data_IF_204508669218
#
_entry.id   IF_204508669218
#
_cell.length_a   1.000
_cell.length_b   1.000
_cell.length_c   1.000
_cell.angle_alpha   90.00
_cell.angle_beta   90.00
_cell.angle_gamma   90.00
#
_symmetry.space_group_name_H-M   'P 1'
#
loop_
_entity.id
_entity.type
_entity.pdbx_description
1 polymer ?
#
# COMPACT_ATOMS: atom_id res chain seq x y z
N UNK A 1 13.13 -4.77 -9.08
CA UNK A 1 12.38 -3.83 -8.28
C UNK A 1 12.02 -2.42 -8.44
N UNK A 2 13.05 -1.46 -8.05
CA UNK A 2 12.56 -0.10 -8.14
C UNK A 2 12.50 0.05 -9.91
N UNK A 3 13.58 -0.66 -10.64
CA UNK A 3 13.62 -0.50 -12.30
C UNK A 3 12.16 -1.51 -12.89
N UNK A 4 11.76 -2.40 -12.26
CA UNK A 4 10.52 -3.31 -12.63
C UNK A 4 9.72 -2.23 -12.51
N UNK A 5 9.00 -1.59 -11.42
CA UNK A 5 7.57 -0.88 -10.87
C UNK A 5 8.46 0.39 -12.11
N UNK A 6 9.32 1.07 -11.87
CA UNK A 6 9.65 2.38 -12.93
C UNK A 6 9.25 1.87 -14.56
N UNK A 7 9.30 0.81 -14.91
CA UNK A 7 9.10 0.36 -16.33
C UNK A 7 7.84 0.04 -16.49
N UNK A 8 7.30 -0.65 -15.85
CA UNK A 8 5.73 -0.79 -15.88
C UNK A 8 4.92 0.06 -15.84
N UNK A 9 5.49 1.82 -14.75
CA UNK A 9 4.76 3.02 -15.08
C UNK A 9 5.02 3.74 -15.72
N UNK A 10 6.40 3.70 -16.26
CA UNK A 10 6.84 4.93 -17.27
C UNK A 10 7.32 4.72 -18.58
N UNK A 11 7.37 3.53 -19.16
CA UNK A 11 7.42 2.70 -20.25
C UNK A 11 6.25 2.06 -20.75
N UNK A 12 5.88 0.82 -20.38
CA UNK A 12 5.33 -0.39 -20.69
C UNK A 12 3.91 0.72 -20.08
N UNK A 13 3.24 1.31 -19.75
CA UNK A 13 2.12 2.24 -19.26
C UNK A 13 1.07 0.61 -18.66
N UNK A 14 1.69 -0.36 -17.97
CA UNK A 14 0.81 -1.32 -17.25
C UNK A 14 0.50 -1.38 -15.83
N UNK A 15 0.62 0.25 -15.20
CA UNK A 15 0.45 0.28 -13.86
C UNK A 15 -0.16 1.87 -13.56
N UNK A 16 -0.74 2.45 -12.79
CA UNK A 16 -0.69 3.70 -12.69
C UNK A 16 -0.60 3.75 -11.13
N UNK A 17 -0.64 4.98 -10.48
CA UNK A 17 -0.63 5.32 -9.12
C UNK A 17 -2.09 6.16 -8.98
N UNK A 18 -2.88 5.54 -8.05
CA UNK A 18 -4.03 6.20 -7.62
C UNK A 18 -4.03 5.81 -6.00
N UNK A 19 -5.34 6.38 -5.33
CA UNK A 19 -5.93 5.78 -4.11
C UNK A 19 -6.30 4.37 -3.95
N UNK A 20 -5.94 3.98 -4.05
CA UNK A 20 -6.47 2.28 -3.09
C UNK A 20 -6.65 2.01 -1.43
N UNK A 21 -6.23 0.99 -1.03
CA UNK A 21 -5.89 0.94 0.65
C UNK A 21 -4.97 1.94 0.62
N UNK A 22 -4.77 2.46 0.06
CA UNK A 22 -3.15 3.68 0.54
C UNK A 22 -3.21 4.28 -1.10
N UNK A 23 -2.01 5.47 -0.87
CA UNK A 23 -1.01 5.63 -2.25
C UNK A 23 -0.77 4.63 -3.06
N UNK A 24 -1.37 3.55 -4.54
CA UNK A 24 -0.69 2.23 -4.14
C UNK A 24 -0.76 2.09 -5.85
N UNK A 25 0.05 1.68 -6.47
CA UNK A 25 0.34 0.84 -7.85
C UNK A 25 -0.84 -0.11 -7.96
N UNK A 26 -1.40 0.52 -9.07
CA UNK A 26 -2.45 -0.42 -9.75
C UNK A 26 -2.64 -0.70 -11.17
N UNK A 27 -2.92 -1.66 -11.41
CA UNK A 27 -3.06 -2.37 -13.14
C UNK A 27 -3.49 -1.15 -13.80
N UNK A 28 -3.16 -0.94 -14.89
CA UNK A 28 -3.67 0.38 -15.77
C UNK A 28 -5.45 -0.37 -16.62
N UNK A 29 -5.22 -1.56 -16.50
CA UNK A 29 -6.25 -2.36 -16.96
C UNK A 29 -8.20 -1.39 -15.79
N UNK A 30 -7.60 -1.29 -14.45
CA UNK A 30 -8.56 -1.34 -13.42
C UNK A 30 -8.74 0.20 -13.46
N UNK A 31 -8.24 1.18 -14.54
CA UNK A 31 -8.39 2.70 -14.35
C UNK A 31 -10.01 3.23 -14.37
N UNK A 32 -10.68 2.62 -15.39
CA UNK A 32 -12.26 3.08 -15.10
C UNK A 32 -12.99 2.54 -13.53
N UNK A 33 -12.35 1.93 -12.88
CA UNK A 33 -12.85 2.00 -11.35
C UNK A 33 -12.61 2.43 -10.35
N UNK A 34 -11.74 3.90 -10.52
CA UNK A 34 -11.21 4.52 -9.94
C UNK A 34 -11.73 5.97 -10.21
N UNK A 35 -12.07 6.69 -12.02
CA UNK A 35 -13.44 7.59 -12.09
C UNK A 35 -14.04 7.95 -11.47
N UNK A 36 -14.82 7.07 -10.83
CA UNK A 36 -16.20 7.82 -9.71
C UNK A 36 -15.38 9.22 -8.75
N UNK A 37 -14.24 8.50 -8.43
CA UNK A 37 -13.18 8.55 -7.45
C UNK A 37 -13.07 9.98 -7.70
N UNK A 38 -12.22 10.36 -9.01
CA UNK A 38 -11.93 11.38 -9.35
C UNK A 38 -12.78 12.35 -9.65
N UNK A 39 -14.02 11.89 -10.23
CA UNK A 39 -15.13 13.12 -10.29
C UNK A 39 -16.14 13.37 -8.92
N UNK A 40 -15.96 12.49 -8.45
CA UNK A 40 -15.75 13.17 -6.27
C UNK A 40 -14.95 14.44 -6.29
N UNK A 41 -13.79 13.93 -6.65
CA UNK A 41 -13.12 15.31 -6.00
C UNK A 41 -13.53 16.67 -7.34
N UNK A 42 -14.11 16.32 -8.56
CA UNK A 42 -14.25 17.51 -9.59
C UNK A 42 -15.24 18.30 -8.69
N UNK A 43 -16.56 17.51 -7.87
CA UNK A 43 -17.25 18.50 -7.16
C UNK A 43 -16.97 19.64 -6.22
N UNK A 44 -17.22 21.05 -6.56
CA UNK A 44 -16.47 21.73 -5.59
C UNK A 44 -17.36 22.55 -4.60
N UNK A 45 -18.60 21.95 -4.49
CA UNK A 45 -19.66 21.97 -3.26
C UNK A 45 -19.24 21.11 -2.03
N UNK A 46 -18.32 19.87 -1.93
CA UNK A 46 -18.17 18.81 -1.03
C UNK A 46 -17.06 19.46 -0.47
N UNK A 47 -17.37 19.65 1.16
CA UNK A 47 -16.94 20.38 2.32
C UNK A 47 -15.65 20.45 2.38
N UNK A 48 -14.75 18.82 2.03
CA UNK A 48 -13.88 18.55 2.20
C UNK A 48 -12.66 19.50 1.14
N UNK A 49 -13.44 19.17 -0.28
CA UNK A 49 -12.90 19.92 -1.57
C UNK A 49 -12.80 21.10 -1.16
N UNK A 50 -13.87 21.78 -0.74
CA UNK A 50 -13.90 23.30 -0.87
C UNK A 50 -13.10 23.59 0.15
N UNK A 51 -12.62 23.38 1.32
CA UNK A 51 -11.69 23.74 2.11
C UNK A 51 -10.20 23.40 1.38
N UNK A 52 -10.20 22.32 1.00
CA UNK A 52 -8.53 22.21 0.33
C UNK A 52 -8.20 23.74 -0.54
N UNK A 53 -9.45 23.32 -1.55
CA UNK A 53 -9.21 24.56 -2.75
C UNK A 53 -9.16 25.99 -2.31
N UNK A 54 -9.52 26.35 -1.08
CA UNK A 54 -8.96 27.49 -0.38
C UNK A 54 -7.46 28.21 -0.60
N UNK A 55 -6.73 27.62 -0.45
CA UNK A 55 -5.30 27.86 -0.52
C UNK A 55 -4.62 27.81 -2.54
N UNK A 56 -5.08 26.88 -2.60
CA UNK A 56 -4.53 26.82 -4.19
C UNK A 56 -5.53 26.61 -5.16
N UNK A 57 -6.55 26.94 -5.14
CA UNK A 57 -7.73 27.25 -6.51
C UNK A 57 -7.75 27.84 -7.52
N UNK A 58 -6.43 29.32 -6.98
CA UNK A 58 -6.27 30.50 -7.85
C UNK A 58 -5.10 29.73 -8.86
N UNK A 59 -4.60 28.28 -8.77
CA UNK A 59 -3.33 28.03 -8.94
C UNK A 59 -3.59 26.79 -9.99
N UNK A 60 -4.69 26.25 -9.48
CA UNK A 60 -5.34 25.19 -10.65
C UNK A 60 -4.45 25.29 -11.93
N UNK A 61 -5.36 25.96 -12.76
CA UNK A 61 -5.25 26.59 -14.04
C UNK A 61 -4.04 26.91 -14.95
N UNK A 62 -3.21 27.37 -13.98
CA UNK A 62 -1.80 27.76 -14.14
C UNK A 62 -0.96 26.68 -13.89
N UNK A 63 -1.23 25.72 -12.80
CA UNK A 63 -0.21 24.42 -12.86
C UNK A 63 -0.80 23.27 -14.31
N UNK A 64 -1.68 23.94 -14.39
CA UNK A 64 -2.44 22.53 -15.69
C UNK A 64 -1.94 22.64 -17.14
N UNK A 65 -1.47 24.13 -17.10
CA UNK A 65 -0.85 24.97 -18.14
C UNK A 65 0.52 24.76 -18.27
N UNK A 66 1.19 25.04 -17.58
CA UNK A 66 2.96 24.64 -17.55
C UNK A 66 2.93 23.76 -17.41
N UNK A 67 1.94 22.15 -17.34
CA UNK A 67 2.19 21.02 -17.50
C UNK A 67 1.92 20.74 -18.92
N UNK A 68 0.81 21.46 -19.71
CA UNK A 68 0.29 21.65 -20.87
C UNK A 68 1.83 21.71 -22.10
N UNK A 69 2.10 22.73 -21.47
CA UNK A 69 3.76 23.27 -22.64
C UNK A 69 4.87 23.20 -22.11
N UNK A 70 4.88 22.51 -20.78
CA UNK A 70 6.56 22.15 -20.93
C UNK A 70 6.60 21.00 -20.93
N UNK A 71 5.58 19.88 -20.89
CA UNK A 71 5.25 18.65 -20.64
C UNK A 71 6.02 17.53 -19.34
N UNK A 72 6.05 17.53 -18.37
CA UNK A 72 5.92 16.50 -17.23
C UNK A 72 6.70 16.59 -16.60
N UNK A 73 5.93 17.67 -15.07
CA UNK A 73 6.76 18.27 -13.88
C UNK A 73 6.41 18.03 -12.49
N UNK A 74 7.50 18.00 -12.13
CA UNK A 74 7.14 17.64 -10.34
C UNK A 74 6.91 18.84 -9.78
N UNK A 75 6.73 18.64 -8.39
CA UNK A 75 7.00 19.70 -7.41
C UNK A 75 7.89 20.57 -7.36
N UNK A 76 9.08 19.96 -7.69
CA UNK A 76 10.08 20.84 -7.63
C UNK A 76 10.47 21.88 -9.12
N UNK A 77 9.48 21.93 -9.95
CA UNK A 77 9.94 22.61 -10.87
C UNK A 77 8.96 23.71 -11.03
N UNK A 78 8.69 23.98 -9.31
CA UNK A 78 7.72 25.06 -8.77
C UNK A 78 8.40 25.75 -7.98
N UNK A 79 9.65 25.85 -7.95
CA UNK A 79 9.89 26.11 -6.45
C UNK A 79 10.85 27.44 -7.40
N UNK A 80 11.32 28.63 -6.47
CA UNK A 80 11.85 29.71 -6.65
C UNK A 80 12.93 29.14 -7.47
N UNK A 81 13.62 30.10 -8.40
CA UNK A 81 15.09 30.47 -8.72
C UNK A 81 15.48 31.25 -7.00
N UNK A 82 16.98 31.22 -6.98
CA UNK A 82 17.77 31.50 -5.76
C UNK A 82 17.33 32.85 -5.84
N UNK A 83 17.31 33.96 -7.36
CA UNK A 83 17.79 35.07 -7.43
C UNK A 83 15.94 35.78 -7.70
N UNK A 84 15.17 35.08 -7.34
CA UNK A 84 13.74 35.90 -7.49
C UNK A 84 13.03 36.84 -6.44
N UNK A 85 13.02 37.75 -6.45
CA UNK A 85 12.61 38.77 -4.85
C UNK A 85 11.32 37.78 -4.23
N UNK A 86 11.93 38.21 -2.81
CA UNK A 86 10.69 37.80 -2.23
C UNK A 86 9.37 38.03 -1.98
N UNK A 87 8.42 38.18 -2.85
CA UNK A 87 7.34 38.52 -3.08
C UNK A 87 6.37 38.48 -4.11
N UNK A 88 6.90 37.31 -5.16
CA UNK A 88 6.23 37.19 -6.48
C UNK A 88 5.89 35.60 -5.98
N UNK A 89 4.32 35.47 -5.98
CA UNK A 89 3.49 34.57 -6.11
C UNK A 89 3.83 32.71 -6.41
N UNK A 90 4.89 31.96 -5.57
CA UNK A 90 5.14 31.20 -6.24
C UNK A 90 5.53 30.24 -4.56
N UNK A 91 4.61 30.58 -3.14
CA UNK A 91 4.68 29.48 -2.62
C UNK A 91 4.46 28.46 -2.92
N UNK A 92 6.03 27.58 -2.86
CA UNK A 92 6.00 25.68 -3.27
C UNK A 92 5.18 25.06 -2.66
N UNK A 93 4.55 25.27 -1.03
CA UNK A 93 3.57 24.72 -0.48
C UNK A 93 1.90 24.59 -1.85
N UNK A 94 1.41 26.02 -1.68
CA UNK A 94 0.38 25.78 -2.96
C UNK A 94 0.42 25.05 -3.87
N UNK A 95 1.70 25.59 -4.72
CA UNK A 95 2.11 24.89 -5.89
C UNK A 95 1.91 23.37 -5.79
N UNK A 96 2.64 22.74 -5.03
CA UNK A 96 2.50 21.09 -4.69
C UNK A 96 0.99 21.02 -4.40
N UNK A 97 0.25 21.73 -3.88
CA UNK A 97 -0.74 21.30 -3.65
C UNK A 97 -1.82 21.15 -4.66
N UNK A 98 -1.37 22.18 -5.30
CA UNK A 98 -2.12 22.37 -6.92
C UNK A 98 -2.12 21.05 -7.70
N UNK A 99 -0.74 20.80 -8.12
CA UNK A 99 -0.49 19.16 -8.48
C UNK A 99 -1.37 18.47 -7.87
N UNK A 100 -0.98 18.09 -6.75
CA UNK A 100 -1.82 17.07 -5.59
C UNK A 100 -3.19 16.94 -6.64
N UNK A 101 -4.27 17.70 -6.23
CA UNK A 101 -5.34 18.14 -6.24
C UNK A 101 -5.79 17.96 -7.46
N UNK A 102 -5.20 18.02 -8.89
CA UNK A 102 -5.21 18.04 -10.02
C UNK A 102 -4.89 16.62 -10.38
N UNK A 103 -3.96 16.36 -9.79
CA UNK A 103 -3.73 14.65 -9.63
C UNK A 103 -4.94 13.51 -9.14
N UNK A 104 -5.52 14.52 -7.79
CA UNK A 104 -6.67 13.79 -7.03
C UNK A 104 -7.85 13.63 -8.13
N UNK A 105 -8.47 14.67 -8.71
CA UNK A 105 -9.26 15.38 -9.63
C UNK A 105 -8.93 14.37 -11.04
N UNK A 106 -7.91 13.34 -11.12
CA UNK A 106 -7.69 12.66 -12.75
C UNK A 106 -7.19 13.67 -13.65
N UNK A 107 -7.26 15.13 -13.49
CA UNK A 107 -6.61 15.91 -14.53
C UNK A 107 -5.01 15.21 -15.10
N UNK A 108 -4.06 15.63 -13.83
CA UNK A 108 -2.98 14.78 -14.16
C UNK A 108 -2.79 13.30 -13.41
N UNK A 109 -1.10 12.58 -14.18
CA UNK A 109 -1.27 11.47 -13.80
C UNK A 109 -0.12 11.27 -13.18
N UNK A 110 0.31 10.81 -12.53
CA UNK A 110 1.56 10.24 -12.29
C UNK A 110 2.36 9.62 -13.36
N UNK A 111 3.17 9.94 -14.27
CA UNK A 111 4.15 9.43 -15.19
C UNK A 111 4.88 8.72 -14.98
N UNK A 112 5.78 9.39 -14.01
CA UNK A 112 7.00 8.59 -13.43
C UNK A 112 7.32 8.89 -12.13
N UNK A 113 8.18 8.01 -11.63
CA UNK A 113 8.74 8.67 -10.01
C UNK A 113 10.36 8.86 -10.47
N UNK A 114 10.90 10.19 -10.19
CA UNK A 114 12.25 10.20 -10.64
C UNK A 114 12.82 10.33 -8.91
N UNK A 115 13.33 9.22 -8.62
CA UNK A 115 13.46 8.50 -7.40
C UNK A 115 12.59 8.43 -6.61
N UNK A 116 12.01 9.26 -5.40
CA UNK A 116 10.98 9.45 -4.37
C UNK A 116 9.91 10.33 -5.14
N UNK A 117 10.25 11.20 -6.10
CA UNK A 117 9.67 12.61 -6.40
C UNK A 117 8.39 11.86 -7.72
N UNK A 118 7.09 12.12 -7.42
CA UNK A 118 6.12 12.27 -8.38
C UNK A 118 6.69 13.17 -9.58
N UNK A 119 6.26 12.80 -10.98
CA UNK A 119 6.62 13.48 -12.04
C UNK A 119 4.91 13.36 -12.28
N UNK A 120 4.17 14.42 -12.90
CA UNK A 120 2.91 14.71 -12.92
C UNK A 120 2.99 14.87 -14.66
N UNK A 121 2.28 14.37 -14.91
CA UNK A 121 1.64 14.66 -16.98
C UNK A 121 0.05 14.79 -16.66
N UNK A 122 -0.20 15.11 -18.21
CA UNK A 122 -1.48 15.07 -18.45
C UNK A 122 -2.26 13.66 -18.78
N UNK A 123 -3.34 13.66 -17.97
CA UNK A 123 -3.87 12.28 -17.78
C UNK A 123 -4.21 11.25 -19.33
N UNK A 124 -4.84 12.56 -20.82
CA UNK A 124 -4.43 11.73 -21.92
C UNK A 124 -3.22 11.67 -22.45
N UNK A 125 -1.97 12.33 -21.94
CA UNK A 125 -0.68 11.40 -22.54
C UNK A 125 0.02 10.68 -21.78
N UNK A 126 -0.80 10.14 -20.45
CA UNK A 126 -0.02 8.95 -19.56
C UNK A 126 -1.35 7.74 -19.95
N UNK A 127 -2.43 8.24 -20.28
CA UNK A 127 -3.77 7.04 -20.25
C UNK A 127 -2.76 6.07 -21.83
N UNK A 128 -3.35 4.72 -21.86
CA UNK A 128 -2.55 4.22 -23.37
C UNK A 128 -3.83 4.42 -24.20
N UNK A 129 -4.36 4.34 -25.45
CA UNK A 129 -5.23 4.61 -26.53
C UNK A 129 -6.01 3.01 -25.91
N UNK A 130 -5.80 2.50 -25.86
CA UNK A 130 -6.48 1.24 -25.29
C UNK A 130 -7.56 0.70 -23.75
N UNK A 131 -7.32 1.85 -23.33
CA UNK A 131 -7.44 1.54 -21.80
C UNK A 131 -8.94 1.87 -21.93
N UNK A 132 -10.29 1.05 -21.00
CA UNK A 132 -11.42 2.03 -20.94
C UNK A 132 -11.61 2.85 -19.89
N UNK A 133 -12.11 3.51 -20.45
CA UNK A 133 -12.21 5.18 -19.71
C UNK A 133 -13.77 5.42 -19.66
N UNK A 134 -14.44 4.59 -20.04
CA UNK A 134 -16.20 4.84 -19.63
C UNK A 134 -16.19 4.41 -17.72
N UNK A 135 -17.31 5.32 -17.50
CA UNK A 135 -17.60 5.76 -16.50
C UNK A 135 -18.17 4.58 -15.65
N UNK A 136 -17.89 3.70 -15.01
CA UNK A 136 -18.57 2.53 -14.17
C UNK A 136 -19.91 2.55 -13.60
N UNK A 137 -21.12 2.11 -13.68
CA UNK A 137 -21.92 2.19 -12.76
C UNK A 137 -21.91 1.73 -11.06
N UNK A 138 -22.24 2.21 -10.52
CA UNK A 138 -22.37 1.45 -8.86
C UNK A 138 -22.09 0.08 -8.82
N UNK A 139 -23.12 -0.84 -9.10
CA UNK A 139 -23.05 -2.53 -9.82
C UNK A 139 -21.75 -2.83 -10.27
N UNK A 140 -20.82 -2.38 -11.27
CA UNK A 140 -19.65 -2.75 -11.56
C UNK A 140 -18.56 -2.57 -10.99
N UNK A 141 -18.37 -0.70 -10.34
CA UNK A 141 -17.61 -0.76 -9.61
C UNK A 141 -17.74 -1.29 -8.22
N UNK A 142 -18.97 -2.24 -6.90
CA UNK A 142 -18.74 -2.61 -6.14
C UNK A 142 -18.30 -4.59 -6.27
N UNK A 143 -18.76 -5.33 -7.39
CA UNK A 143 -18.36 -6.05 -7.59
C UNK A 143 -17.00 -6.47 -8.31
N UNK A 144 -16.46 -4.88 -8.84
CA UNK A 144 -14.75 -5.14 -8.71
C UNK A 144 -13.81 -4.99 -7.74
N UNK A 145 -14.32 -4.14 -6.62
CA UNK A 145 -14.17 -4.17 -5.22
C UNK A 145 -14.08 -5.51 -4.99
N UNK A 146 -15.20 -6.01 -4.60
CA UNK A 146 -15.42 -7.33 -4.24
C UNK A 146 -14.60 -8.22 -4.57
N UNK A 147 -14.75 -8.76 -5.44
CA UNK A 147 -13.68 -9.55 -6.38
C UNK A 147 -12.52 -9.73 -5.91
N UNK A 148 -12.06 -7.93 -6.26
CA UNK A 148 -10.41 -7.87 -5.84
C UNK A 148 -10.29 -7.96 -4.10
N UNK A 149 -11.10 -7.81 -3.48
CA UNK A 149 -10.89 -7.57 -2.37
C UNK A 149 -10.64 -9.35 -2.01
N UNK A 150 -11.27 -10.29 -2.31
CA UNK A 150 -11.24 -11.55 -1.83
C UNK A 150 -10.10 -11.89 -2.42
N UNK A 151 -9.97 -11.85 -3.93
CA UNK A 151 -8.69 -12.47 -4.81
C UNK A 151 -7.11 -11.90 -4.10
N UNK A 152 -7.30 -11.10 -3.28
CA UNK A 152 -5.92 -10.35 -3.03
C UNK A 152 -5.55 -10.45 -1.70
N UNK A 153 -6.89 -10.96 -0.75
CA UNK A 153 -6.95 -11.41 0.87
C UNK A 153 -7.12 -12.70 1.01
N UNK A 154 -7.72 -13.20 0.17
CA UNK A 154 -8.14 -15.15 0.45
C UNK A 154 -9.25 -14.79 0.74
N UNK A 155 -9.62 -14.77 2.55
CA UNK A 155 -11.12 -14.14 2.73
C UNK A 155 -11.09 -12.71 3.59
N UNK A 156 -12.15 -12.01 3.39
CA UNK A 156 -12.26 -10.81 3.70
C UNK A 156 -13.94 -10.57 4.23
N UNK A 157 -13.77 -9.37 5.73
CA UNK A 157 -15.27 -8.98 5.99
C UNK A 157 -15.71 -8.01 5.17
N UNK A 158 -16.81 -7.80 5.27
CA UNK A 158 -17.37 -6.62 4.24
C UNK A 158 -16.70 -5.33 4.77
N UNK A 159 -16.68 -4.95 6.37
CA UNK A 159 -15.97 -3.69 6.49
C UNK A 159 -13.89 -3.40 6.04
N UNK A 160 -13.37 -4.83 5.37
CA UNK A 160 -12.07 -4.64 5.05
C UNK A 160 -12.38 -4.60 3.54
N UNK A 161 -13.21 -4.47 2.76
CA UNK A 161 -13.51 -4.17 1.24
C UNK A 161 -13.54 -3.02 1.71
N UNK A 162 -14.01 -2.01 1.94
CA UNK A 162 -14.81 -0.63 2.81
C UNK A 162 -13.01 0.16 3.07
N UNK A 163 -12.69 -0.85 3.69
CA UNK A 163 -10.34 -0.25 3.79
C UNK A 163 -10.08 -0.33 2.63
N UNK A 164 -10.38 -1.37 1.39
CA UNK A 164 -9.33 -1.31 0.16
C UNK A 164 -9.78 -0.03 -0.63
N UNK A 165 -10.82 0.76 -0.16
CA UNK A 165 -11.06 1.96 -1.07
C UNK A 165 -10.46 3.60 -0.76
N UNK A 166 -10.42 3.47 0.84
CA UNK A 166 -10.08 4.64 1.31
C UNK A 166 -8.79 4.38 2.15
N UNK A 167 -7.91 5.71 1.62
CA UNK A 167 -6.43 5.61 2.70
C UNK A 167 -7.32 5.76 4.31
N UNK A 168 -6.43 5.72 5.34
CA UNK A 168 -7.19 5.38 6.83
C UNK A 168 -6.65 7.43 6.79
N UNK A 169 -8.11 7.88 7.30
CA UNK A 169 -8.53 9.13 7.79
C UNK A 169 -9.30 10.07 6.85
N UNK A 170 -9.94 9.62 5.90
CA UNK A 170 -10.98 10.01 4.81
C UNK A 170 -11.92 9.92 6.11
N UNK A 171 -12.10 10.67 7.12
CA UNK A 171 -13.62 10.54 7.72
C UNK A 171 -14.81 11.57 7.43
N UNK A 172 -14.98 11.67 6.06
CA UNK A 172 -16.12 12.00 5.09
C UNK A 172 -17.08 10.99 5.02
N UNK A 173 -18.05 11.39 5.93
CA UNK A 173 -19.22 10.18 6.28
C UNK A 173 -19.73 9.70 4.83
N UNK A 174 -19.56 10.88 4.07
CA UNK A 174 -20.88 10.76 2.99
C UNK A 174 -20.33 10.04 1.88
N UNK A 175 -18.90 10.02 1.69
CA UNK A 175 -18.11 8.80 0.50
C UNK A 175 -18.60 7.75 1.55
N UNK A 176 -18.14 7.59 2.70
CA UNK A 176 -18.16 6.47 2.96
C UNK A 176 -19.78 5.30 3.29
N UNK A 177 -20.59 6.02 3.30
CA UNK A 177 -22.43 5.60 3.16
C UNK A 177 -22.38 5.19 1.79
N UNK A 178 -22.06 5.75 0.68
CA UNK A 178 -22.32 5.59 -0.66
C UNK A 178 -21.87 4.26 -0.87
N UNK A 179 -20.33 4.45 -0.52
CA UNK A 179 -19.38 3.37 -0.57
C UNK A 179 -19.65 1.95 -0.33
N UNK A 180 -20.45 2.31 1.14
CA UNK A 180 -20.81 0.81 2.01
C UNK A 180 -22.14 0.34 1.27
N UNK A 181 -23.01 1.50 0.44
CA UNK A 181 -24.52 0.42 0.17
C UNK A 181 -24.10 -0.32 -1.17
N UNK A 182 -23.14 0.04 -2.02
CA UNK A 182 -22.57 -0.50 -3.74
C UNK A 182 -21.65 -1.97 -2.99
N UNK A 183 -21.06 -1.80 -2.14
CA UNK A 183 -20.38 -2.89 -1.51
C UNK A 183 -21.64 -4.01 -0.88
N UNK A 184 -22.32 -3.55 -0.33
CA UNK A 184 -23.86 -4.53 0.23
C UNK A 184 -23.96 -5.52 -0.72
N UNK A 185 -24.50 -4.82 -1.81
CA UNK A 185 -25.57 -4.99 -2.92
C UNK A 185 -24.41 -5.96 -4.14
N UNK A 186 -23.09 -5.36 -4.03
CA UNK A 186 -22.20 -6.42 -4.65
C UNK A 186 -21.98 -7.92 -3.88
N UNK A 187 -21.80 -7.64 -2.45
CA UNK A 187 -21.45 -9.23 -1.95
C UNK A 187 -23.14 -9.96 -2.08
N UNK A 188 -24.34 -9.49 -2.03
CA UNK A 188 -25.25 -9.93 -2.20
C UNK A 188 -25.37 -10.65 -3.52
N UNK A 189 -25.23 -10.21 -4.57
CA UNK A 189 -25.00 -9.99 -5.89
C UNK A 189 -24.39 -11.66 -6.61
N UNK A 190 -23.04 -11.30 -5.97
CA UNK A 190 -21.74 -11.90 -5.80
C UNK A 190 -22.53 -12.98 -4.97
N UNK A 191 -22.67 -13.34 -4.04
CA UNK A 191 -23.30 -14.17 -3.30
C UNK A 191 -24.35 -15.39 -4.32
N UNK A 192 -25.49 -14.75 -4.47
CA UNK A 192 -26.54 -14.69 -5.21
C UNK A 192 -25.79 -16.12 -6.86
N UNK A 193 -24.76 -15.34 -6.97
CA UNK A 193 -23.97 -15.35 -8.34
C UNK A 193 -23.30 -16.88 -8.20
N UNK A 194 -23.19 -17.00 -6.79
CA UNK A 194 -22.02 -18.16 -6.28
C UNK A 194 -20.61 -18.01 -6.60
N UNK A 195 -20.28 -17.02 -7.40
CA UNK A 195 -19.01 -16.15 -6.76
C UNK A 195 -18.15 -15.92 -6.16
N UNK A 196 -18.67 -15.81 -4.56
CA UNK A 196 -18.01 -15.58 -3.88
C UNK A 196 -19.28 -16.58 -2.49
N UNK A 197 -18.49 -17.08 -1.41
CA UNK A 197 -19.08 -17.83 -0.68
C UNK A 197 -18.49 -17.25 0.72
N UNK A 198 -19.92 -17.25 1.82
CA UNK A 198 -19.44 -16.86 3.30
C UNK A 198 -19.25 -18.38 3.89
N UNK A 199 -17.80 -17.67 4.55
CA UNK A 199 -17.40 -19.14 5.64
C UNK A 199 -16.85 -18.68 6.56
N UNK A 200 -16.93 -19.22 7.54
CA UNK A 200 -16.78 -19.44 8.58
C UNK A 200 -15.42 -19.14 9.72
N UNK A 201 -15.00 -18.31 10.40
CA UNK A 201 -13.64 -18.49 11.23
C UNK A 201 -13.34 -18.71 12.65
N UNK A 202 -12.79 -19.52 12.70
CA UNK A 202 -12.66 -20.28 14.16
C UNK A 202 -12.34 -18.68 14.98
N UNK A 203 -13.25 -18.87 16.41
CA UNK A 203 -13.54 -17.84 16.87
C UNK A 203 -13.75 -16.18 16.29
N UNK A 204 -14.05 -16.51 15.47
CA UNK A 204 -14.83 -15.57 15.18
C UNK A 204 -16.72 -14.88 14.82
N UNK A 205 -17.31 -14.39 15.13
CA UNK A 205 -18.89 -14.16 15.12
C UNK A 205 -18.93 -13.19 13.79
N UNK A 206 -18.17 -12.66 13.03
CA UNK A 206 -18.44 -12.15 12.12
C UNK A 206 -18.65 -12.81 11.03
N UNK A 207 -19.10 -12.43 9.51
CA UNK A 207 -19.31 -12.79 8.37
C UNK A 207 -18.11 -12.56 7.60
N UNK A 208 -17.60 -13.78 7.28
CA UNK A 208 -16.23 -13.33 6.50
C UNK A 208 -16.73 -14.56 5.19
N UNK A 209 -15.97 -13.86 3.66
CA UNK A 209 -16.36 -13.90 2.56
C UNK A 209 -15.11 -14.09 1.68
N UNK A 210 -14.90 -15.62 0.91
CA UNK A 210 -14.01 -16.17 0.14
C UNK A 210 -14.40 -16.22 -1.30
N UNK A 211 -13.67 -16.52 -2.05
CA UNK A 211 -13.68 -16.65 -3.76
C UNK A 211 -14.40 -18.03 -3.94
N UNK A 212 -15.54 -18.17 -4.39
CA UNK A 212 -15.62 -19.44 -4.50
C UNK A 212 -14.41 -20.32 -5.09
N UNK A 213 -13.93 -19.73 -6.08
CA UNK A 213 -13.03 -20.37 -7.66
C UNK A 213 -11.48 -20.94 -6.47
N UNK A 214 -11.03 -19.72 -5.50
CA UNK A 214 -10.01 -19.35 -5.02
C UNK A 214 -10.01 -20.78 -3.72
N UNK A 215 -10.97 -21.27 -3.60
CA UNK A 215 -11.41 -22.17 -2.44
C UNK A 215 -11.15 -23.94 -3.32
N UNK A 216 -11.68 -23.65 -4.04
CA UNK A 216 -11.85 -25.15 -4.89
C UNK A 216 -10.56 -25.10 -5.50
N UNK A 217 -10.07 -24.32 -5.84
CA UNK A 217 -8.93 -24.30 -6.99
C UNK A 217 -7.48 -24.55 -5.66
N UNK A 218 -7.62 -24.25 -4.29
CA UNK A 218 -6.73 -23.93 -3.82
C UNK A 218 -6.85 -25.19 -2.44
N UNK A 219 -6.96 -26.25 -2.51
CA UNK A 219 -7.12 -27.05 -0.85
C UNK A 219 -6.18 -26.83 -0.09
N UNK A 220 -6.62 -26.73 0.71
CA UNK A 220 -5.68 -26.96 2.45
C UNK A 220 -4.41 -27.20 2.26
N UNK A 221 -3.42 -25.85 2.38
CA UNK A 221 -1.80 -26.15 2.15
C UNK A 221 -2.15 -26.70 4.10
N UNK A 222 -1.47 -27.89 3.69
CA UNK A 222 -0.94 -28.54 5.32
C UNK A 222 -0.26 -27.85 6.50
N UNK A 223 -0.19 -26.50 6.07
CA UNK A 223 0.85 -25.87 7.17
C UNK A 223 2.20 -26.05 7.39
N UNK A 224 2.71 -26.85 6.23
CA UNK A 224 4.18 -27.27 6.08
C UNK A 224 4.52 -26.44 5.68
N UNK A 225 6.19 -25.52 6.28
CA UNK A 225 6.68 -24.56 6.22
C UNK A 225 7.95 -24.95 4.79
N UNK A 226 7.72 -24.21 3.74
CA UNK A 226 8.36 -24.38 2.15
C UNK A 226 9.32 -23.22 2.23
N UNK A 227 9.09 -22.39 2.85
CA UNK A 227 9.70 -21.11 3.11
C UNK A 227 9.48 -19.47 3.96
N UNK A 228 10.62 -19.07 4.31
CA UNK A 228 10.28 -18.23 5.30
C UNK A 228 10.05 -16.50 4.40
N UNK A 229 9.38 -15.99 5.28
CA UNK A 229 8.67 -14.30 4.27
C UNK A 229 8.85 -13.70 5.12
N UNK A 230 9.66 -12.36 4.99
CA UNK A 230 9.74 -11.11 5.58
C UNK A 230 9.01 -10.19 5.17
N UNK A 231 7.28 -9.93 5.72
CA UNK A 231 6.50 -9.17 5.99
C UNK A 231 6.81 -8.16 5.65
N UNK A 232 6.81 -6.74 4.99
CA UNK A 232 6.90 -5.12 5.08
C UNK A 232 5.55 -5.05 6.02
N UNK A 233 5.78 -3.82 6.37
CA UNK A 233 4.47 -3.21 7.86
C UNK A 233 3.58 -2.47 6.77
N UNK A 234 3.84 -2.59 5.38
CA UNK A 234 3.00 -2.55 4.57
C UNK A 234 2.20 -3.51 3.68
N UNK A 235 2.90 -5.21 3.86
CA UNK A 235 1.73 -6.00 3.20
C UNK A 235 0.45 -6.31 3.62
N UNK A 236 -0.26 -6.49 2.86
CA UNK A 236 -1.36 -6.55 2.80
C UNK A 236 -2.59 -7.45 4.01
N UNK A 237 -1.31 -8.18 4.64
CA UNK A 237 -1.83 -8.95 5.56
C UNK A 237 -1.69 -8.17 6.13
N UNK A 238 -0.19 -7.60 6.93
CA UNK A 238 0.21 -6.79 7.86
C UNK A 238 -0.23 -5.94 7.86
N UNK A 239 -0.62 -5.03 7.15
CA UNK A 239 -1.20 -3.94 7.42
C UNK A 239 -2.17 -3.45 7.88
N UNK A 240 -3.21 -4.89 8.22
CA UNK A 240 -4.38 -4.66 8.42
C UNK A 240 -4.08 -5.41 9.88
N UNK A 241 -3.55 -4.65 10.94
CA UNK A 241 -3.19 -4.87 12.40
C UNK A 241 -4.40 -5.95 12.71
N UNK A 242 -5.16 -5.88 12.97
CA UNK A 242 -6.85 -6.37 13.31
C UNK A 242 -6.51 -7.79 12.50
N UNK A 243 -6.04 -7.90 11.80
CA UNK A 243 -6.51 -8.91 11.26
C UNK A 243 -5.32 -10.17 11.87
N UNK A 244 -4.05 -9.36 11.88
CA UNK A 244 -2.80 -9.73 12.68
C UNK A 244 -2.93 -10.59 14.05
N UNK A 245 -3.94 -9.60 14.73
CA UNK A 245 -4.54 -10.44 16.03
C UNK A 245 -5.07 -11.02 15.98
N UNK A 246 -6.81 -11.39 15.42
CA UNK A 246 -7.70 -12.23 15.14
C UNK A 246 -7.27 -13.50 14.62
N UNK A 247 -6.45 -13.13 13.48
CA UNK A 247 -6.06 -14.73 12.34
C UNK A 247 -4.90 -15.20 12.73
N UNK A 248 -3.79 -14.60 13.25
CA UNK A 248 -2.27 -14.70 14.15
C UNK A 248 -2.07 -14.62 15.21
N UNK A 249 -2.71 -14.65 15.83
CA UNK A 249 -2.63 -14.17 18.02
C UNK A 249 -1.56 -13.03 17.54
N UNK A 250 -1.43 -12.35 16.74
CA UNK A 250 -0.21 -11.92 16.72
C UNK A 250 -0.24 -10.13 16.95
N UNK A 251 0.24 -9.40 18.05
CA UNK A 251 -0.03 -8.08 17.93
C UNK A 251 0.82 -7.40 17.77
N UNK A 252 1.04 -6.48 16.99
CA UNK A 252 1.94 -5.94 15.75
C UNK A 252 1.66 -4.13 16.02
N UNK A 253 2.80 -3.25 16.15
CA UNK A 253 2.45 -1.88 15.58
C UNK A 253 3.52 -1.47 15.21
N UNK A 254 3.43 -1.12 14.34
CA UNK A 254 4.81 0.26 13.30
C UNK A 254 5.35 1.47 14.23
N UNK A 255 6.62 1.20 15.10
CA UNK A 255 6.67 1.77 15.85
C UNK A 255 7.73 2.56 15.01
N UNK A 256 7.51 2.74 13.64
CA UNK A 256 8.73 4.24 13.26
C UNK A 256 8.55 5.86 13.70
N UNK A 257 7.21 6.11 13.50
CA UNK A 257 6.78 7.55 14.44
C UNK A 257 6.69 7.42 15.75
N UNK A 258 7.43 6.30 16.84
CA UNK A 258 7.79 6.38 18.29
C UNK A 258 9.01 6.92 18.24
N UNK A 259 9.22 7.95 19.14
CA UNK A 259 10.97 8.14 19.84
C UNK A 259 11.61 7.04 19.90
N UNK A 260 12.79 6.86 19.69
CA UNK A 260 13.30 5.67 19.66
C UNK A 260 13.68 5.14 20.82
N UNK A 261 13.92 5.68 22.01
CA UNK A 261 13.71 5.38 23.45
C UNK A 261 12.23 4.44 23.58
N UNK A 262 10.99 4.74 23.26
CA UNK A 262 9.81 4.24 23.14
C UNK A 262 9.67 2.63 22.37
N UNK A 263 10.61 2.71 21.31
CA UNK A 263 10.57 1.29 20.32
C UNK A 263 10.69 -0.21 21.37
N UNK A 264 9.73 -0.92 21.32
CA UNK A 264 9.94 -2.10 21.81
C UNK A 264 10.94 -3.00 21.04
N UNK A 265 10.40 -3.01 19.85
CA UNK A 265 11.16 -3.60 18.54
C UNK A 265 12.21 -3.20 17.26
N UNK A 266 11.80 -2.01 17.21
CA UNK A 266 12.64 -1.54 16.21
C UNK A 266 12.26 -0.22 15.41
N UNK A 267 12.78 0.11 14.21
CA UNK A 267 12.02 1.40 13.72
C UNK A 267 11.64 0.78 12.77
N UNK A 268 11.77 -0.14 11.80
CA UNK A 268 10.64 -0.43 11.14
C UNK A 268 10.61 -1.86 10.85
N UNK A 269 9.79 -2.74 11.73
CA UNK A 269 9.86 -4.27 12.09
C UNK A 269 9.52 -4.55 11.12
N UNK A 270 9.94 -6.02 10.61
CA UNK A 270 8.92 -6.88 9.65
C UNK A 270 8.83 -8.10 10.33
N UNK A 271 7.54 -8.28 10.44
CA UNK A 271 6.98 -9.85 10.70
C UNK A 271 7.59 -10.98 9.78
N UNK A 272 7.88 -12.06 10.73
CA UNK A 272 8.75 -13.33 9.75
C UNK A 272 7.41 -14.78 10.12
N UNK A 273 7.27 -14.98 8.71
CA UNK A 273 6.25 -16.18 8.28
C UNK A 273 6.78 -17.47 8.16
N UNK A 274 6.63 -18.34 8.77
CA UNK A 274 6.89 -19.57 8.98
C UNK A 274 6.00 -20.56 8.56
N UNK A 275 5.57 -21.33 7.89
CA UNK A 275 4.17 -21.68 7.27
C UNK A 275 3.17 -20.92 7.46
N UNK A 276 2.41 -21.16 8.68
CA UNK A 276 0.98 -20.68 8.69
C UNK A 276 1.10 -19.97 9.72
N UNK A 277 2.34 -19.58 10.52
CA UNK A 277 2.32 -19.02 12.11
C UNK A 277 3.66 -17.44 11.54
N UNK A 278 2.84 -16.51 12.26
CA UNK A 278 4.16 -15.84 12.49
C UNK A 278 5.14 -15.79 13.86
N UNK A 279 6.62 -16.18 13.72
CA UNK A 279 6.71 -17.00 14.18
C UNK A 279 8.26 -16.01 15.37
N UNK A 280 8.16 -14.78 14.29
CA UNK A 280 8.88 -13.32 14.72
C UNK A 280 8.77 -12.31 14.14
N UNK A 281 9.76 -11.24 14.62
CA UNK A 281 10.27 -9.93 14.33
C UNK A 281 11.59 -9.40 14.12
N UNK A 282 12.03 -9.15 12.64
CA UNK A 282 13.03 -8.38 12.90
C UNK A 282 13.42 -6.99 12.53
N UNK A 283 14.33 -6.28 12.73
CA UNK A 283 14.34 -4.60 12.49
C UNK A 283 15.67 -4.77 11.36
N UNK A 284 15.42 -4.72 9.81
CA UNK A 284 16.37 -4.52 9.42
C UNK A 284 16.66 -3.28 8.96
N UNK A 285 18.00 -3.06 8.30
CA UNK A 285 18.42 -1.54 8.03
C UNK A 285 19.97 -1.87 6.64
N UNK A 286 19.53 -1.75 5.63
CA UNK A 286 20.58 -1.76 4.73
C UNK A 286 21.12 -0.74 4.52
N UNK A 287 23.16 -0.56 5.00
CA UNK A 287 23.89 0.22 5.05
C UNK A 287 24.08 0.31 3.76
N UNK A 288 23.70 0.94 3.04
CA UNK A 288 24.22 1.49 2.29
C UNK A 288 26.09 1.21 1.33
N UNK A 289 26.11 2.38 2.56
CA UNK A 289 27.96 2.64 1.99
C UNK A 289 28.72 1.30 2.39
N UNK A 290 28.25 0.28 3.41
CA UNK A 290 29.18 -0.40 3.52
C UNK A 290 28.73 -2.16 2.94
N UNK A 291 27.77 -1.52 1.54
CA UNK A 291 26.50 -2.80 1.24
C UNK A 291 26.66 -3.55 2.30
N UNK A 292 25.83 -3.66 3.39
CA UNK A 292 25.50 -4.85 4.27
C UNK A 292 24.67 -4.27 4.90
N UNK A 293 23.15 -5.42 5.25
CA UNK A 293 21.84 -5.86 5.39
C UNK A 293 22.85 -5.86 6.88
N UNK A 294 22.01 -4.92 8.12
CA UNK A 294 22.50 -4.81 9.81
C UNK A 294 20.71 -5.28 10.17
N UNK A 295 20.85 -6.55 10.58
CA UNK A 295 19.50 -6.75 11.33
C UNK A 295 19.70 -6.15 12.81
N UNK A 296 19.24 -5.32 13.23
CA UNK A 296 19.22 -4.34 14.32
C UNK A 296 19.00 -5.23 16.12
N UNK A 297 17.62 -6.03 15.04
CA UNK A 297 17.10 -6.81 16.30
C UNK A 297 16.19 -7.72 15.60
N UNK A 298 16.20 -8.87 16.49
CA UNK A 298 15.63 -9.60 16.10
C UNK A 298 14.96 -10.92 17.18
N UNK A 299 13.63 -10.81 17.01
CA UNK A 299 13.19 -11.53 18.11
C UNK A 299 11.98 -12.37 17.66
N UNK A 300 11.85 -13.63 18.22
CA UNK A 300 11.40 -15.11 18.31
C UNK A 300 10.18 -14.98 19.29
N UNK A 301 8.68 -15.18 18.45
CA UNK A 301 7.37 -15.32 19.47
C UNK A 301 8.01 -16.34 20.46
N UNK A 302 6.96 -15.81 21.30
CA UNK A 302 7.06 -17.10 22.77
C UNK A 302 6.52 -18.38 22.17
N UNK A 303 7.01 -19.79 22.64
CA UNK A 303 6.64 -20.99 22.08
C UNK A 303 7.59 -21.50 20.70
N UNK A 304 7.56 -20.47 20.12
CA UNK A 304 8.68 -20.40 19.04
C UNK A 304 9.92 -21.27 18.93
N UNK A 305 10.45 -22.21 18.69
CA UNK A 305 12.07 -22.78 18.91
C UNK A 305 12.51 -23.30 17.44
N UNK A 306 13.58 -21.91 16.69
CA UNK A 306 13.72 -22.34 15.82
C UNK A 306 14.72 -23.71 15.53
N UNK A 307 13.83 -24.35 14.42
CA UNK A 307 14.47 -25.92 13.95
C UNK A 307 16.10 -25.54 13.17
N UNK A 308 16.77 -26.30 12.67
CA UNK A 308 17.59 -26.07 12.01
C UNK A 308 17.09 -25.95 10.05
N UNK A 309 15.89 -26.72 10.08
CA UNK A 309 15.13 -26.50 8.71
C UNK A 309 15.33 -24.68 8.80
N UNK A 310 14.37 -24.58 9.83
CA UNK A 310 14.17 -23.11 9.54
C UNK A 310 14.98 -22.08 9.77
N UNK A 311 16.06 -22.43 9.93
CA UNK A 311 17.11 -21.43 10.26
C UNK A 311 18.24 -21.63 9.34
N UNK A 312 17.93 -22.82 8.36
CA UNK A 312 18.49 -22.66 6.93
C UNK A 312 17.63 -21.98 6.06
N UNK A 313 16.84 -21.71 5.93
CA UNK A 313 15.49 -21.32 4.97
C UNK A 313 16.11 -19.68 5.48
N UNK A 314 15.87 -19.28 7.14
CA UNK A 314 15.82 -17.94 7.19
C UNK A 314 16.91 -16.99 6.47
N UNK A 315 18.40 -18.10 6.95
CA UNK A 315 19.60 -17.68 6.69
C UNK A 315 19.66 -17.43 4.60
N UNK A 316 18.66 -18.51 3.68
CA UNK A 316 18.94 -18.42 2.34
C UNK A 316 17.87 -16.95 2.47
N UNK A 317 16.80 -16.91 2.98
CA UNK A 317 15.67 -15.20 3.30
C UNK A 317 16.51 -14.36 3.19
N UNK A 318 17.70 -14.25 4.15
CA UNK A 318 18.27 -13.20 4.51
C UNK A 318 19.35 -12.31 3.87
N UNK A 319 20.38 -13.92 3.18
CA UNK A 319 20.92 -13.53 1.65
C UNK A 319 20.26 -13.25 0.73
N UNK A 320 18.89 -13.38 0.06
CA UNK A 320 18.12 -12.74 -1.00
C UNK A 320 17.48 -11.20 -0.64
N UNK A 321 17.01 -11.41 0.38
CA UNK A 321 16.63 -10.09 1.30
C UNK A 321 17.64 -8.89 1.16
N UNK A 322 19.32 -9.36 1.62
CA UNK A 322 20.12 -8.57 1.02
C UNK A 322 20.24 -7.97 0.25
N UNK A 323 20.90 -9.02 -0.81
CA UNK A 323 20.50 -8.95 -2.77
C UNK A 323 19.75 -7.88 -2.84
N UNK A 324 18.62 -8.11 -2.32
CA UNK A 324 17.56 -7.14 -3.29
C UNK A 324 17.72 -5.91 -2.74
N UNK A 325 18.19 -5.95 -1.44
CA UNK A 325 18.21 -4.38 -1.25
C UNK A 325 19.91 -4.12 -1.56
N UNK A 326 20.78 -4.67 -2.24
CA UNK A 326 22.05 -4.38 -2.70
C UNK A 326 23.03 -4.09 -2.01
N UNK A 327 22.60 -5.25 -0.93
CA UNK A 327 23.79 -5.25 -0.02
C UNK A 327 24.38 -6.52 -0.17
N UNK A 328 25.59 -6.58 -0.10
CA UNK A 328 26.49 -8.31 -0.37
C UNK A 328 26.52 -9.45 0.82
N UNK A 329 26.55 -8.95 1.99
CA UNK A 329 26.34 -9.07 2.76
C UNK A 329 25.08 -9.19 4.13
N UNK A 330 25.01 -10.03 4.95
CA UNK A 330 23.74 -9.21 6.49
C UNK A 330 24.75 -9.76 7.49
N UNK A 331 24.42 -8.68 8.72
CA UNK A 331 24.76 -9.10 9.80
C UNK A 331 23.95 -9.15 10.95
N UNK A 332 23.79 -10.25 11.51
CA UNK A 332 22.61 -9.85 12.94
C UNK A 332 23.49 -9.01 14.46
N UNK A 333 23.14 -8.18 14.26
CA UNK A 333 23.28 -7.13 15.98
C UNK A 333 23.13 -8.31 17.01
N UNK A 334 23.91 -8.41 18.06
CA UNK A 334 23.19 -8.69 19.51
C UNK A 334 23.10 -7.43 20.35
N UNK A 335 21.73 -7.87 20.83
CA UNK A 335 21.64 -6.30 21.39
C UNK A 335 21.79 -6.71 22.73
N UNK A 336 22.07 -5.13 22.67
CA UNK A 336 23.13 -5.09 24.44
C UNK A 336 21.36 -4.75 25.23
N UNK A 337 20.48 -5.50 26.21
CA UNK A 337 19.13 -5.31 27.02
C UNK A 337 18.23 -4.99 26.13
N UNK A 338 17.20 -5.04 26.65
CA UNK A 338 16.43 -5.29 28.52
C UNK A 338 15.54 -6.57 28.57
N UNK A 339 14.40 -6.65 27.00
CA UNK A 339 13.77 -7.67 26.97
C UNK A 339 13.97 -9.40 26.32
N UNK A 340 14.14 -10.17 26.93
CA UNK A 340 14.15 -11.57 26.65
C UNK A 340 14.67 -11.79 25.10
N UNK A 341 15.69 -11.54 24.76
CA UNK A 341 15.81 -11.81 23.31
C UNK A 341 16.44 -13.69 23.28
N UNK A 342 15.90 -14.19 22.15
CA UNK A 342 16.59 -15.46 22.22
C UNK A 342 17.71 -15.73 22.36
N UNK A 343 18.28 -16.24 22.78
CA UNK A 343 20.37 -15.97 22.63
C UNK A 343 20.55 -16.54 21.36
N UNK A 344 21.51 -15.41 20.45
CA UNK A 344 22.00 -15.47 19.43
C UNK A 344 23.11 -16.18 19.46
N UNK A 345 22.90 -17.34 19.56
CA UNK A 345 24.23 -18.65 20.02
C UNK A 345 23.97 -19.60 18.81
N UNK A 346 22.85 -19.76 18.16
CA UNK A 346 22.43 -20.11 16.91
C UNK A 346 22.40 -19.85 15.90
N UNK A 347 22.92 -18.44 15.62
CA UNK A 347 22.59 -18.23 14.23
C UNK A 347 23.72 -17.50 13.61
#
# INVERSE_FOLDING_TARGET
AEDDLHGLQARDRLIFEYWGHAMSYLPMSDYRYYLPKMLRFRNPQHAWVKHRLKGCAHLLEEVLERVRREGPLSARDFTHPEDAKRGTWWDWKPAKFALEFLFWRGDLMISERRKFQKVYDLAERVLPSGIDTTTPTDQEVGQFLVRRAVRGCGIVRQKDIQGFLQPAGARDSDWQAADCRVISKAVQDLLEAGEILQVAVEGEQEDWYASAELLENHPVVDGKPGRVFLLSPFDNLVIRRDWLKKLFEFEYTLECYLPEEKRQYGYFVFPILWGNRLVGRLDPKADRKSKTLVIRNLVFEPGFQPSDEFLTRFNETLAAFARFNGCRKYVIKKRAGRHRAAPCAAL
#
